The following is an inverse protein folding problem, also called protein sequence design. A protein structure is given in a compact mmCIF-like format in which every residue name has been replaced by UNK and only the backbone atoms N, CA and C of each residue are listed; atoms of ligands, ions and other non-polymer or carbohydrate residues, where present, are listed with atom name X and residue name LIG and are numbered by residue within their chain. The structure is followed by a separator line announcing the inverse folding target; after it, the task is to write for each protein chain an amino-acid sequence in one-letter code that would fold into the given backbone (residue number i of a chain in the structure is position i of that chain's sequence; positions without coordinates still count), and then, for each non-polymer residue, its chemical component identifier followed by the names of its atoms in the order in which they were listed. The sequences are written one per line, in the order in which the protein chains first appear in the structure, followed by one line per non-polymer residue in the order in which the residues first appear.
data_IF_777503403227
#
_entry.id   IF_777503403227
#
_cell.length_a   1.000
_cell.length_b   1.000
_cell.length_c   1.000
_cell.angle_alpha   90.00
_cell.angle_beta   90.00
_cell.angle_gamma   90.00
#
_symmetry.space_group_name_H-M   'P 1'
#
loop_
_entity.id
_entity.type
_entity.pdbx_description
1 polymer ?
#
# COMPACT_ATOMS: atom_id res chain seq x y z
N UNK A 1 13.10 8.25 -11.63
CA UNK A 1 11.64 8.25 -10.55
C UNK A 1 11.21 6.96 -9.10
N UNK A 2 10.99 8.10 -8.70
CA UNK A 2 9.86 7.15 -7.92
C UNK A 2 8.47 6.18 -8.49
N UNK A 3 8.41 5.12 -7.85
CA UNK A 3 6.95 4.59 -8.28
C UNK A 3 5.80 5.44 -8.25
N UNK A 4 5.28 5.42 -9.23
CA UNK A 4 4.07 6.41 -9.56
C UNK A 4 3.07 5.83 -8.16
N UNK A 5 2.98 4.92 -7.36
CA UNK A 5 2.33 4.44 -6.13
C UNK A 5 2.85 5.53 -5.49
N UNK A 6 3.90 5.51 -4.96
CA UNK A 6 4.95 6.44 -4.39
C UNK A 6 4.30 7.98 -4.25
N UNK A 7 4.50 8.46 -5.29
CA UNK A 7 4.06 10.23 -6.08
C UNK A 7 2.65 10.04 -5.57
N UNK A 8 1.53 8.85 -5.69
CA UNK A 8 0.71 9.00 -5.21
C UNK A 8 -0.36 9.14 -3.83
N UNK A 9 0.94 8.48 -3.10
CA UNK A 9 0.93 8.60 -1.51
C UNK A 9 1.52 9.74 -0.90
N UNK A 10 1.95 10.52 -1.48
CA UNK A 10 2.62 11.97 -1.26
C UNK A 10 1.34 13.03 -1.45
N UNK A 11 1.16 12.85 -2.84
CA UNK A 11 -0.28 13.65 -2.99
C UNK A 11 -1.39 13.45 -2.08
N UNK A 12 -1.92 12.43 -1.55
CA UNK A 12 -2.87 11.62 -0.61
C UNK A 12 -2.68 12.56 0.43
N UNK A 13 -1.40 12.17 0.77
CA UNK A 13 -1.41 12.47 2.86
C UNK A 13 -0.63 14.34 2.71
N UNK A 14 -1.45 14.77 1.86
CA UNK A 14 -0.98 16.64 1.67
C UNK A 14 -2.50 16.93 2.83
N UNK A 15 -3.68 16.21 2.57
CA UNK A 15 -4.47 16.58 3.87
C UNK A 15 -4.48 16.28 5.06
N UNK A 16 -3.51 15.00 5.50
CA UNK A 16 -2.87 15.13 6.83
C UNK A 16 -1.95 16.28 7.23
N UNK A 17 -1.19 16.68 6.12
CA UNK A 17 -0.44 17.88 6.86
C UNK A 17 -1.26 18.89 7.17
N UNK A 18 -2.34 19.26 6.38
CA UNK A 18 -3.66 20.56 6.56
C UNK A 18 -4.20 20.48 7.95
N UNK A 19 -4.07 19.12 8.15
CA UNK A 19 -4.88 18.60 9.13
C UNK A 19 -4.32 18.90 10.43
N UNK A 20 -3.00 18.49 10.32
CA UNK A 20 -2.05 18.93 11.47
C UNK A 20 -1.82 20.66 11.66
N UNK A 21 -1.59 21.07 9.91
CA UNK A 21 -1.38 22.38 10.74
C UNK A 21 -2.41 23.06 10.65
N UNK A 22 -3.34 23.22 10.47
CA UNK A 22 -4.63 23.53 11.10
C UNK A 22 -5.19 23.68 12.71
N UNK A 23 -4.92 22.01 13.09
CA UNK A 23 -4.76 22.23 14.71
C UNK A 23 -3.28 22.93 15.45
N UNK A 24 -2.42 23.20 14.52
CA UNK A 24 -1.13 23.70 15.21
C UNK A 24 -1.85 25.18 15.06
N UNK A 25 -2.18 25.99 14.08
CA UNK A 25 -2.72 27.27 13.72
C UNK A 25 -3.84 27.37 14.87
N UNK A 26 -4.75 26.62 15.57
CA UNK A 26 -5.83 26.60 16.53
C UNK A 26 -5.47 27.02 17.79
N UNK A 27 -4.25 26.12 18.13
CA UNK A 27 -3.54 25.71 19.36
C UNK A 27 -2.92 26.65 19.88
N UNK A 28 -2.07 28.01 18.98
CA UNK A 28 -1.26 28.33 19.07
C UNK A 28 0.28 27.36 19.24
N UNK A 29 -0.08 26.38 18.74
CA UNK A 29 1.26 25.35 20.00
C UNK A 29 1.27 25.07 21.34
N UNK A 30 0.37 25.71 21.59
CA UNK A 30 0.13 25.70 23.35
C UNK A 30 -0.49 24.17 23.90
N UNK A 31 0.14 24.04 24.51
CA UNK A 31 -0.14 22.58 25.52
C UNK A 31 -1.87 22.97 26.04
N UNK A 32 -2.82 21.69 26.38
CA UNK A 32 -4.39 21.73 26.60
C UNK A 32 -4.80 21.04 26.29
N UNK A 33 -6.57 21.32 26.42
CA UNK A 33 -7.48 20.56 26.16
C UNK A 33 -8.10 21.27 25.53
N UNK A 34 -8.25 21.63 23.89
CA UNK A 34 -8.86 22.58 22.86
C UNK A 34 -9.47 22.24 22.67
N UNK A 35 -10.35 21.06 22.74
CA UNK A 35 -11.80 20.25 21.59
C UNK A 35 -11.25 19.90 20.89
N UNK A 36 -10.39 19.96 19.50
CA UNK A 36 -9.54 19.78 18.74
C UNK A 36 -10.02 18.46 18.56
N UNK A 37 -9.87 17.32 19.15
CA UNK A 37 -9.83 16.10 19.06
C UNK A 37 -10.28 15.44 17.43
N UNK A 38 -11.23 16.21 16.79
CA UNK A 38 -11.66 15.46 15.60
C UNK A 38 -10.73 15.97 14.60
N UNK A 39 -10.09 16.82 14.46
CA UNK A 39 -9.02 16.80 13.59
C UNK A 39 -7.74 16.26 13.34
N UNK A 40 -7.05 15.17 14.65
CA UNK A 40 -6.48 14.20 14.48
C UNK A 40 -6.52 13.00 14.43
N UNK A 41 -8.27 12.92 14.51
CA UNK A 41 -8.94 11.44 14.69
C UNK A 41 -9.03 11.72 13.01
N UNK A 42 -9.52 12.27 12.01
CA UNK A 42 -9.66 12.81 11.19
C UNK A 42 -8.26 12.67 10.01
N UNK A 43 -7.25 13.02 10.76
CA UNK A 43 -5.92 12.91 10.12
C UNK A 43 -5.64 11.27 10.19
N UNK A 44 -5.75 10.22 11.31
CA UNK A 44 -5.58 9.41 11.05
C UNK A 44 -6.54 8.70 10.72
N UNK A 45 -7.36 8.64 10.03
CA UNK A 45 -8.49 8.20 9.16
C UNK A 45 -7.81 8.73 7.59
N UNK A 46 -7.24 9.56 7.21
CA UNK A 46 -6.98 10.36 5.66
C UNK A 46 -5.59 9.62 5.64
N UNK A 47 -4.75 9.26 6.75
CA UNK A 47 -3.45 8.43 6.51
C UNK A 47 -3.69 7.21 6.65
N UNK A 48 -4.38 6.43 6.85
CA UNK A 48 -4.94 4.79 6.76
C UNK A 48 -5.47 5.09 4.95
N UNK A 49 -6.28 6.09 5.01
CA UNK A 49 -6.82 5.55 3.40
C UNK A 49 -5.32 5.84 2.28
N UNK A 50 -4.36 6.70 2.46
CA UNK A 50 -3.20 6.51 1.76
C UNK A 50 -2.30 5.69 1.94
N UNK A 51 -2.51 5.23 2.87
CA UNK A 51 -1.80 3.77 3.37
C UNK A 51 -2.56 2.63 2.96
N UNK A 52 -3.61 2.98 2.70
CA UNK A 52 -4.16 1.51 1.85
C UNK A 52 -3.95 1.55 0.51
N UNK A 53 -4.63 3.01 -0.17
CA UNK A 53 -4.04 3.60 -1.42
C UNK A 53 -2.36 3.02 -1.98
N UNK A 54 -1.83 3.27 -1.20
CA UNK A 54 -0.37 2.93 -1.62
C UNK A 54 -0.09 1.54 -2.02
N UNK A 55 -0.63 0.84 -0.84
CA UNK A 55 -0.98 -0.93 -0.76
C UNK A 55 -1.34 -0.87 -2.00
N UNK A 56 -2.38 -0.70 -2.55
CA UNK A 56 -3.38 -1.00 -3.86
C UNK A 56 -2.72 -0.75 -5.06
N UNK A 57 -2.46 0.99 -4.99
CA UNK A 57 -1.35 0.70 -6.23
C UNK A 57 -0.09 0.09 -6.37
N UNK A 58 0.35 0.46 -5.36
CA UNK A 58 2.04 -0.72 -5.60
C UNK A 58 1.71 -1.96 -6.11
N UNK A 59 0.46 -2.58 -5.71
CA UNK A 59 0.57 -4.60 -6.43
C UNK A 59 0.07 -4.41 -7.58
N UNK A 60 -0.58 -3.08 -8.05
CA UNK A 60 -1.14 -2.99 -9.81
C UNK A 60 0.44 -2.42 -10.22
N UNK A 61 0.83 -1.71 -10.17
CA UNK A 61 2.36 -0.97 -10.35
C UNK A 61 3.07 -2.35 -10.81
N UNK A 62 3.36 -2.99 -9.72
CA UNK A 62 4.00 -4.35 -9.54
C UNK A 62 3.69 -5.48 -10.85
N UNK A 63 2.64 -5.43 -10.50
CA UNK A 63 2.67 -6.79 -11.93
C UNK A 63 2.45 -5.80 -13.30
N UNK A 64 2.18 -4.41 -13.40
CA UNK A 64 2.84 -3.81 -14.19
C UNK A 64 3.80 -3.74 -15.58
N UNK A 65 5.28 -3.92 -14.08
CA UNK A 65 6.18 -4.01 -14.59
C UNK A 65 6.61 -5.08 -14.64
N UNK A 66 6.00 -6.40 -14.22
CA UNK A 66 6.19 -7.83 -14.41
C UNK A 66 5.80 -7.74 -16.20
N UNK A 67 4.88 -7.66 -16.30
CA UNK A 67 4.07 -7.79 -17.65
C UNK A 67 4.93 -6.59 -18.89
N UNK A 68 5.74 -5.88 -18.40
CA UNK A 68 6.13 -4.95 -19.53
C UNK A 68 7.38 -6.18 -19.52
N UNK A 69 8.02 -6.58 -18.97
CA UNK A 69 9.42 -7.79 -18.54
C UNK A 69 9.31 -8.67 -19.62
N UNK A 70 8.24 -9.60 -18.74
CA UNK A 70 8.09 -10.74 -18.99
C UNK A 70 6.99 -10.77 -20.41
N UNK A 71 7.75 -12.01 -21.02
CA UNK A 71 6.34 -12.10 -22.44
C UNK A 71 5.83 -13.46 -22.59
N UNK A 72 6.60 -14.72 -21.92
CA UNK A 72 6.11 -15.84 -21.53
C UNK A 72 5.88 -16.03 -19.83
N UNK A 73 4.59 -16.75 -19.61
CA UNK A 73 4.09 -16.95 -18.26
C UNK A 73 4.81 -18.11 -17.49
N UNK A 74 5.52 -18.91 -18.28
CA UNK A 74 6.16 -19.74 -17.52
C UNK A 74 7.36 -19.73 -17.06
N UNK A 75 7.91 -17.91 -17.14
CA UNK A 75 8.93 -17.21 -16.03
C UNK A 75 8.56 -16.17 -15.03
N UNK A 76 6.77 -16.46 -15.20
CA UNK A 76 6.44 -16.31 -13.30
C UNK A 76 7.12 -17.53 -12.99
N UNK A 77 6.65 -17.09 -11.31
CA UNK A 77 6.80 -17.59 -10.06
C UNK A 77 5.80 -19.08 -10.09
N UNK A 78 5.76 -20.22 -9.75
CA UNK A 78 4.19 -21.08 -8.73
C UNK A 78 3.37 -20.19 -8.47
N UNK A 79 3.64 -19.48 -7.42
CA UNK A 79 2.55 -18.50 -6.58
C UNK A 79 1.49 -18.03 -7.53
N UNK A 80 2.22 -17.11 -8.57
CA UNK A 80 1.48 -16.47 -9.60
C UNK A 80 0.52 -17.48 -10.94
N UNK A 81 1.28 -18.25 -11.38
CA UNK A 81 0.82 -19.04 -12.13
C UNK A 81 -0.24 -20.37 -11.29
N UNK A 82 -0.07 -20.64 -10.02
CA UNK A 82 -0.84 -21.38 -9.30
C UNK A 82 -2.24 -19.93 -9.22
N UNK A 83 -2.19 -18.84 -8.72
CA UNK A 83 -3.48 -18.13 -8.67
C UNK A 83 -4.46 -17.65 -9.90
N UNK A 84 -3.60 -17.46 -11.01
CA UNK A 84 -4.55 -17.34 -12.50
C UNK A 84 -4.80 -18.96 -12.60
N UNK A 85 -4.30 -19.68 -12.39
CA UNK A 85 -4.88 -21.03 -12.51
C UNK A 85 -6.42 -21.43 -11.64
N UNK A 86 -6.07 -21.02 -10.79
CA UNK A 86 -7.10 -21.58 -9.60
C UNK A 86 -8.58 -20.31 -9.77
N UNK A 87 -8.00 -19.08 -10.16
CA UNK A 87 -8.79 -18.11 -10.52
C UNK A 87 -9.64 -18.66 -11.49
N UNK A 88 -9.26 -18.49 -12.64
CA UNK A 88 -9.49 -18.85 -14.29
C UNK A 88 -10.68 -20.21 -13.61
N UNK A 89 -10.47 -21.46 -12.97
CA UNK A 89 -10.94 -22.47 -13.32
C UNK A 89 -12.13 -22.37 -12.06
N UNK A 90 -12.23 -21.92 -11.48
CA UNK A 90 -13.17 -21.34 -10.42
C UNK A 90 -14.38 -20.27 -10.81
N UNK A 91 -13.81 -19.90 -12.34
CA UNK A 91 -14.69 -19.02 -12.61
C UNK A 91 -15.80 -19.32 -13.15
N UNK A 92 -16.80 -18.84 -13.38
CA UNK A 92 -18.23 -19.35 -13.60
C UNK A 92 -18.69 -19.73 -15.21
N UNK A 93 -18.07 -18.96 -16.42
CA UNK A 93 -18.14 -18.64 -17.37
C UNK A 93 -17.08 -19.78 -18.17
N UNK A 94 -17.32 -20.62 -19.02
CA UNK A 94 -16.81 -22.10 -19.65
C UNK A 94 -15.83 -21.48 -20.58
N UNK A 95 -15.79 -20.18 -21.15
CA UNK A 95 -15.13 -19.85 -22.09
C UNK A 95 -13.73 -18.87 -21.16
N UNK A 96 -13.89 -18.83 -20.08
CA UNK A 96 -12.30 -18.21 -19.35
C UNK A 96 -10.92 -18.55 -19.34
N UNK A 97 -10.88 -19.68 -19.32
CA UNK A 97 -9.63 -20.30 -20.08
C UNK A 97 -9.28 -19.67 -21.67
N UNK A 98 -10.22 -19.37 -22.44
CA UNK A 98 -9.58 -19.06 -23.49
C UNK A 98 -9.24 -17.67 -23.56
N UNK A 99 -9.39 -16.89 -22.70
CA UNK A 99 -8.61 -15.16 -22.06
C UNK A 99 -7.30 -15.67 -21.76
N UNK A 100 -7.09 -16.72 -21.48
CA UNK A 100 -5.40 -16.92 -20.82
C UNK A 100 -4.31 -16.96 -22.58
N UNK A 101 -4.54 -16.77 -23.61
CA UNK A 101 -4.54 -17.42 -24.83
C UNK A 101 -3.43 -16.42 -25.01
N UNK A 102 -2.29 -16.80 -25.59
CA UNK A 102 -1.02 -15.62 -25.96
C UNK A 102 -0.74 -14.68 -24.99
N UNK A 103 -1.04 -13.06 -24.93
CA UNK A 103 -0.63 -12.16 -23.82
C UNK A 103 -2.02 -12.11 -22.70
N UNK A 104 -3.11 -12.39 -23.37
CA UNK A 104 -4.26 -12.27 -22.45
C UNK A 104 -4.29 -12.58 -21.10
N UNK A 105 -3.55 -13.31 -20.43
CA UNK A 105 -3.00 -13.99 -18.95
C UNK A 105 -2.39 -12.61 -18.33
N UNK A 106 -1.72 -11.31 -18.74
CA UNK A 106 -1.44 -10.41 -18.10
C UNK A 106 -2.78 -9.36 -18.02
N UNK A 107 -4.13 -9.62 -18.40
CA UNK A 107 -4.99 -8.78 -18.24
C UNK A 107 -5.80 -9.41 -17.56
N UNK A 108 -6.21 -10.99 -17.54
CA UNK A 108 -6.95 -11.45 -16.67
C UNK A 108 -6.19 -11.33 -15.42
N UNK A 109 -4.58 -11.60 -14.91
CA UNK A 109 -4.09 -11.42 -13.85
C UNK A 109 -4.19 -10.58 -13.35
N UNK A 110 -4.14 -9.17 -13.73
CA UNK A 110 -3.93 -7.67 -13.57
C UNK A 110 -5.62 -7.46 -12.87
N UNK A 111 -6.79 -8.00 -13.61
CA UNK A 111 -8.27 -7.72 -13.35
C UNK A 111 -8.42 -8.50 -11.68
N UNK A 112 -7.66 -9.44 -12.00
CA UNK A 112 -8.23 -10.41 -10.46
C UNK A 112 -7.49 -9.54 -9.19
N UNK A 113 -6.34 -9.13 -9.82
CA UNK A 113 -5.73 -7.91 -8.69
C UNK A 113 -6.37 -6.95 -7.95
N UNK A 114 -6.88 -5.94 -9.23
CA UNK A 114 -7.53 -5.32 -9.04
C UNK A 114 -9.23 -5.17 -8.67
N UNK A 115 -9.64 -6.35 -8.73
CA UNK A 115 -11.17 -6.58 -8.21
C UNK A 115 -10.53 -7.13 -6.90
N UNK A 116 -9.73 -7.51 -6.23
CA UNK A 116 -8.89 -8.07 -4.63
C UNK A 116 -9.05 -7.04 -4.22
N UNK A 117 -7.70 -5.78 -4.78
CA UNK A 117 -7.57 -4.55 -3.93
C UNK A 117 -8.65 -3.65 -3.13
N UNK A 118 -9.98 -3.78 -4.99
CA UNK A 118 -11.19 -3.00 -3.73
C UNK A 118 -11.83 -3.62 -2.58
N UNK A 119 -11.33 -4.99 -2.73
CA UNK A 119 -11.72 -5.52 -1.07
C UNK A 119 -11.07 -5.00 -0.12
N UNK A 120 -10.36 -4.62 0.05
CA UNK A 120 -9.33 -4.14 1.05
C UNK A 120 -9.77 -3.03 2.24
N UNK A 121 -10.53 -3.66 2.97
CA UNK A 121 -11.86 -2.72 4.03
C UNK A 121 -10.34 -2.68 5.56
N UNK A 122 -9.17 -3.67 5.36
CA UNK A 122 -8.70 -3.04 6.69
C UNK A 122 -6.98 -3.51 5.96
N UNK A 123 -5.98 -2.44 5.83
CA UNK A 123 -4.95 -2.39 5.27
C UNK A 123 -3.63 -3.19 6.71
N UNK A 124 -4.12 -4.06 7.05
CA UNK A 124 -3.32 -4.63 7.94
C UNK A 124 -2.24 -5.81 7.79
N UNK A 125 -1.26 -5.67 8.74
CA UNK A 125 0.18 -6.79 7.74
C UNK A 125 -0.53 -8.47 7.13
N UNK A 126 -1.30 -8.66 8.21
CA UNK A 126 -1.65 -9.91 7.67
C UNK A 126 -2.59 -10.25 6.44
N UNK A 127 -3.29 -9.05 6.02
CA UNK A 127 -4.47 -8.80 5.24
C UNK A 127 -2.93 -8.46 4.05
N UNK A 128 -2.44 -7.72 4.05
CA UNK A 128 -1.22 -7.37 2.87
C UNK A 128 -0.46 -8.38 2.47
N UNK A 129 -0.27 -9.00 3.63
CA UNK A 129 0.73 -10.54 3.11
C UNK A 129 -0.31 -11.70 2.08
N UNK A 130 -1.40 -11.93 2.72
CA UNK A 130 -2.16 -12.62 1.98
C UNK A 130 -2.35 -12.19 0.45
N UNK A 131 -2.53 -10.68 0.44
CA UNK A 131 -2.46 -10.30 -1.25
C UNK A 131 -1.48 -9.99 -1.71
N UNK A 132 -0.09 -9.58 -1.23
CA UNK A 132 1.20 -9.70 -2.21
C UNK A 132 1.71 -11.45 -2.60
N UNK A 133 1.40 -11.91 -1.56
CA UNK A 133 1.57 -13.55 -2.06
C UNK A 133 0.84 -14.72 -2.64
N UNK A 134 -0.57 -13.88 -2.85
CA UNK A 134 -1.46 -14.14 -4.17
C UNK A 134 -1.26 -13.82 -4.98
N UNK A 135 -0.99 -12.65 -5.01
CA UNK A 135 -0.98 -11.99 -6.83
C UNK A 135 1.15 -11.86 -7.34
N UNK A 136 1.55 -11.77 -6.24
CA UNK A 136 3.20 -11.93 -6.63
C UNK A 136 4.02 -12.52 -6.35
N UNK A 137 3.34 -14.10 -5.58
CA UNK A 137 4.42 -15.15 -4.87
C UNK A 137 5.19 -14.61 -3.62
N UNK A 138 4.70 -13.38 -3.35
CA UNK A 138 6.17 -12.66 -2.10
C UNK A 138 5.35 -13.40 -0.63
N UNK A 139 6.52 -14.64 -0.13
CA UNK A 139 6.14 -14.94 1.06
C UNK A 139 5.32 -14.26 2.30
N UNK A 140 6.62 -12.79 2.31
CA UNK A 140 6.29 -12.08 3.36
C UNK A 140 6.78 -10.76 3.02
N UNK A 141 5.51 -10.17 2.69
CA UNK A 141 5.35 -8.71 2.41
C UNK A 141 5.99 -7.85 3.73
N UNK A 142 5.82 -8.39 4.78
CA UNK A 142 6.00 -7.32 5.87
C UNK A 142 7.60 -7.29 6.07
N UNK A 143 8.32 -7.91 5.30
CA UNK A 143 9.95 -8.33 5.36
C UNK A 143 10.31 -6.63 4.70
N UNK A 144 9.40 -6.10 3.56
CA UNK A 144 9.82 -4.99 2.77
C UNK A 144 9.97 -4.09 3.75
N UNK A 145 9.35 -3.95 4.88
CA UNK A 145 9.16 -2.89 6.16
C UNK A 145 10.23 -2.52 6.85
N UNK A 146 10.02 -1.46 7.20
CA UNK A 146 11.20 -0.76 8.15
C UNK A 146 11.80 -1.59 9.38
N UNK A 147 10.35 -2.17 9.87
CA UNK A 147 10.80 -3.11 11.35
C UNK A 147 10.69 -4.53 10.97
N UNK A 148 10.26 -5.03 9.48
CA UNK A 148 9.84 -6.21 9.09
C UNK A 148 9.08 -6.80 10.29
N UNK A 149 7.89 -5.97 10.78
CA UNK A 149 6.97 -6.76 11.33
C UNK A 149 5.61 -5.84 11.46
N UNK A 150 4.71 -5.93 11.32
CA UNK A 150 3.61 -5.44 11.33
C UNK A 150 2.83 -4.23 12.16
N UNK A 151 3.43 -4.90 13.99
CA UNK A 151 2.63 -4.68 15.22
C UNK A 151 2.30 -3.51 15.28
N UNK A 152 2.95 -2.41 14.66
CA UNK A 152 2.97 -0.90 15.03
C UNK A 152 1.58 0.01 13.64
N UNK A 153 1.84 -0.97 12.80
CA UNK A 153 0.94 -0.33 11.84
C UNK A 153 -0.45 -0.90 12.01
N UNK A 154 -0.36 -2.51 12.73
CA UNK A 154 -1.60 -3.13 13.10
C UNK A 154 -2.50 -2.33 14.20
N UNK A 155 -1.83 -1.84 15.22
CA UNK A 155 -2.39 -0.60 15.96
C UNK A 155 -2.73 0.18 15.49
N UNK A 156 -1.84 1.11 14.74
CA UNK A 156 -2.48 2.34 13.72
C UNK A 156 -3.51 2.21 12.96
N UNK A 157 -3.60 0.78 12.22
CA UNK A 157 -5.08 0.63 11.65
C UNK A 157 -6.23 0.20 12.47
N UNK A 158 -5.92 -0.26 13.43
CA UNK A 158 -6.58 -0.66 14.60
C UNK A 158 -7.86 0.53 15.75
N UNK A 159 -6.28 1.74 15.71
CA UNK A 159 -6.88 3.07 15.83
C UNK A 159 -7.65 3.66 15.14
N UNK A 160 -7.71 3.42 13.79
CA UNK A 160 -8.30 3.99 12.21
C UNK A 160 -10.02 3.70 12.84
N UNK A 161 -9.83 2.09 12.46
CA UNK A 161 -10.87 1.21 13.05
C UNK A 161 -11.96 1.72 14.56
N UNK A 162 -11.51 1.78 15.31
CA UNK A 162 -11.72 2.49 16.53
C UNK A 162 -12.76 3.70 16.09
N UNK A 163 -11.90 5.02 15.67
CA UNK A 163 -12.66 5.90 14.84
C UNK A 163 -13.56 5.55 14.23
N UNK A 164 -13.46 4.93 13.19
CA UNK A 164 -14.54 4.67 12.27
C UNK A 164 -16.11 4.16 13.27
N UNK A 165 -16.06 3.53 13.90
CA UNK A 165 -16.99 2.86 15.00
C UNK A 165 -17.53 3.44 15.64
N UNK A 166 -16.50 4.35 16.24
CA UNK A 166 -17.24 5.02 17.37
C UNK A 166 -17.15 6.35 17.41
N UNK A 167 -16.69 7.35 16.39
CA UNK A 167 -16.48 8.58 15.80
C UNK A 167 -16.70 9.81 17.11
N UNK A 168 -16.97 10.24 17.65
CA UNK A 168 -16.72 11.12 18.73
C UNK A 168 -16.29 10.55 20.02
N UNK A 169 -16.94 9.38 20.12
CA UNK A 169 -16.26 8.78 21.07
C UNK A 169 -15.39 7.88 21.10
N UNK A 170 -14.50 7.80 19.93
CA UNK A 170 -13.73 6.64 20.57
C UNK A 170 -12.29 7.63 20.86
N UNK A 171 -11.52 6.77 21.24
CA UNK A 171 -10.03 7.20 22.22
C UNK A 171 -9.53 8.38 21.40
N UNK A 172 -8.95 9.41 22.74
CA UNK A 172 -8.41 10.74 21.81
C UNK A 172 -7.28 10.09 21.35
N UNK A 173 -7.24 10.73 20.38
CA UNK A 173 -5.42 10.88 19.80
C UNK A 173 -4.61 12.11 19.56
N UNK A 174 -3.72 11.91 20.50
CA UNK A 174 -2.78 12.90 20.99
C UNK A 174 -2.21 13.40 19.48
N UNK A 175 -1.51 14.44 19.34
CA UNK A 175 -1.05 14.79 18.55
C UNK A 175 0.41 14.57 18.56
N UNK A 176 1.37 13.86 19.45
CA UNK A 176 2.21 13.59 19.39
C UNK A 176 1.95 12.22 18.79
N UNK A 177 0.87 11.64 19.09
CA UNK A 177 0.75 10.10 18.98
C UNK A 177 0.37 10.12 16.81
N UNK A 178 -0.25 10.88 16.66
CA UNK A 178 -0.57 11.32 15.17
C UNK A 178 0.77 11.53 14.33
N UNK A 179 1.62 12.80 14.98
CA UNK A 179 2.83 12.81 14.57
C UNK A 179 3.69 11.23 14.27
N UNK A 180 3.95 10.40 15.59
CA UNK A 180 4.54 9.10 15.25
C UNK A 180 4.11 8.15 14.05
N UNK A 181 2.64 7.89 13.88
CA UNK A 181 1.93 7.17 12.90
C UNK A 181 2.16 7.87 11.64
N UNK A 182 2.32 8.95 11.26
CA UNK A 182 2.85 9.47 10.15
C UNK A 182 4.37 9.09 9.69
N UNK A 183 4.87 9.55 10.72
CA UNK A 183 6.56 9.25 10.41
C UNK A 183 7.18 7.62 10.32
N UNK A 184 6.11 6.54 11.40
CA UNK A 184 6.36 5.51 11.07
C UNK A 184 5.59 4.65 9.46
N UNK A 185 4.35 5.70 8.97
CA UNK A 185 4.10 5.48 7.37
C UNK A 185 4.91 5.67 6.64
N UNK A 186 5.32 6.83 6.90
CA UNK A 186 6.24 7.87 5.55
C UNK A 186 7.47 7.02 5.46
N UNK A 187 8.24 6.35 6.87
CA UNK A 187 9.32 5.54 6.91
C UNK A 187 9.26 4.02 5.97
N UNK A 188 7.94 3.50 6.26
CA UNK A 188 7.30 2.38 6.03
C UNK A 188 7.54 2.52 4.15
N UNK A 189 6.72 3.48 4.04
CA UNK A 189 6.29 3.84 2.66
C UNK A 189 7.75 3.43 1.89
N UNK A 190 8.69 4.42 1.87
CA UNK A 190 9.88 4.66 2.00
C UNK A 190 10.90 3.41 1.45
N UNK A 191 10.77 2.84 2.47
CA UNK A 191 11.46 1.14 2.74
C UNK A 191 11.07 0.29 1.91
N UNK A 192 9.30 0.08 1.93
CA UNK A 192 8.79 -1.13 0.93
C UNK A 192 9.13 -0.48 -0.67
N UNK A 193 9.02 0.75 -1.17
CA UNK A 193 9.19 1.64 -2.41
C UNK A 193 10.61 0.29 -3.06
N UNK A 194 11.77 1.36 -2.09
CA UNK A 194 13.11 0.87 -2.37
C UNK A 194 12.99 -0.87 -2.53
N UNK A 195 13.02 -1.19 -1.63
CA UNK A 195 12.52 -2.97 -1.15
C UNK A 195 11.94 -3.60 -2.41
N UNK A 196 10.43 -3.41 -2.67
CA UNK A 196 9.98 -3.60 -3.67
C UNK A 196 10.77 -3.79 -5.32
N UNK A 197 11.40 -2.16 -5.08
CA UNK A 197 12.32 -2.32 -6.60
C UNK A 197 13.06 -3.11 -7.17
N UNK A 198 13.66 -3.69 -6.12
CA UNK A 198 14.73 -4.69 -5.96
C UNK A 198 14.10 -6.27 -5.68
N UNK A 199 12.96 -6.69 -5.28
CA UNK A 199 12.48 -7.54 -5.42
C UNK A 199 11.96 -7.54 -7.11
N UNK A 200 11.59 -6.95 -7.43
CA UNK A 200 10.62 -6.77 -9.02
C UNK A 200 11.78 -7.40 -9.68
N UNK A 201 13.62 -6.23 -9.45
CA UNK A 201 14.33 -6.89 -10.43
C UNK A 201 14.83 -8.46 -10.74
N UNK A 202 14.66 -9.10 -9.52
CA UNK A 202 15.31 -10.02 -9.34
C UNK A 202 13.85 -11.34 -9.82
N UNK A 203 12.74 -10.93 -9.72
CA UNK A 203 11.60 -11.37 -10.28
C UNK A 203 11.91 -11.48 -11.89
N UNK A 204 11.77 -10.53 -12.22
CA UNK A 204 12.13 -10.04 -13.63
C UNK A 204 12.81 -10.42 -14.42
N UNK A 205 14.27 -10.77 -13.94
CA UNK A 205 15.56 -11.12 -13.93
C UNK A 205 16.03 -10.02 -14.79
N UNK A 206 15.76 -8.47 -14.92
CA UNK A 206 15.97 -7.81 -15.62
C UNK A 206 17.46 -6.87 -14.50
N UNK A 207 18.57 -6.04 -15.75
CA UNK A 207 19.45 -5.56 -15.63
C UNK A 207 18.89 -4.12 -14.66
N UNK A 208 17.79 -3.66 -14.89
CA UNK A 208 17.68 -2.35 -14.50
C UNK A 208 16.83 -2.53 -13.59
N UNK A 209 16.49 -1.62 -12.56
CA UNK A 209 15.49 -1.65 -11.28
C UNK A 209 14.28 -0.47 -12.78
N UNK A 210 13.13 -1.07 -11.66
CA UNK A 210 12.16 -0.34 -12.52
C UNK A 210 11.49 0.60 -12.13
N UNK A 211 12.06 1.31 -10.96
CA UNK A 211 12.38 2.72 -10.80
C UNK A 211 13.61 3.11 -9.69
N UNK A 212 13.77 4.50 -9.78
CA UNK A 212 15.06 4.97 -8.75
C UNK A 212 14.81 4.78 -7.44
N UNK A 213 15.62 4.94 -6.52
CA UNK A 213 16.09 4.17 -5.58
C UNK A 213 16.52 5.72 -4.68
N UNK A 214 17.06 6.58 -5.02
CA UNK A 214 17.53 7.51 -4.32
C UNK A 214 17.41 9.01 -3.87
N UNK A 215 15.72 9.20 -4.43
CA UNK A 215 14.25 10.23 -4.27
C UNK A 215 14.14 10.61 -3.26
N UNK A 216 14.86 9.91 -1.61
CA UNK A 216 14.86 10.30 -0.71
C UNK A 216 15.36 11.53 0.42
N UNK A 217 16.71 11.57 -0.58
CA UNK A 217 17.49 12.63 -0.54
C UNK A 217 17.52 14.22 -0.36
N UNK A 218 16.26 14.10 -1.54
CA UNK A 218 15.46 15.65 -1.90
C UNK A 218 14.02 15.64 -1.90
N UNK A 219 13.54 15.37 -0.38
CA UNK A 219 11.91 15.85 -0.65
C UNK A 219 11.27 17.10 -0.09
N UNK A 220 12.35 18.21 -0.78
CA UNK A 220 12.24 19.46 -1.37
C UNK A 220 11.52 19.48 -3.03
N UNK A 221 11.73 18.26 -3.33
CA UNK A 221 10.92 18.73 -5.06
C UNK A 221 9.89 17.52 -5.08
N UNK A 222 9.29 17.27 -4.59
CA UNK A 222 7.89 16.95 -4.52
C UNK A 222 7.26 17.54 -3.32
#
# INVERSE_FOLDING_TARGET
MPSESYINFLHIRIDVLKLIETHTYYTNNRPGRKSLGHLTRSAVVMLCAAWERYNEDLLLESIDKICLSVNDINQLNDGIKNTISEKVKSDKHNNKPIELAGLGWKEVWKNYALDETKLLNTPKGNKLRELYLTYLGIPDYTRLWTVNNSTEIDLFVSDRGNIAHNGNKASYIRMTKLRAYQDLIVNNVINIDSNMADTLQVMTRTASLPWNKDYFTDLSKY
#
